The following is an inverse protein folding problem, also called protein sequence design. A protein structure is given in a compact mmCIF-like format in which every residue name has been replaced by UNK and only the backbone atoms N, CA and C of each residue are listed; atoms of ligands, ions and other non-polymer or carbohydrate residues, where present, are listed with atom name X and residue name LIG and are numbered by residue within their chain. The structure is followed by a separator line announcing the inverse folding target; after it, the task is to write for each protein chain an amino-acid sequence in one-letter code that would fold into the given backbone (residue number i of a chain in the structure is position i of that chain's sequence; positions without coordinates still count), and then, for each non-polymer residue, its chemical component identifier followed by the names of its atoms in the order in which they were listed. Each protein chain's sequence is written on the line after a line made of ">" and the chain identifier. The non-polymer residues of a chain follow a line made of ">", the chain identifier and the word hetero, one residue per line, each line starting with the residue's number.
data_IF_674310983020
#
_entry.id   IF_674310983020
#
_cell.length_a   1.000
_cell.length_b   1.000
_cell.length_c   1.000
_cell.angle_alpha   90.00
_cell.angle_beta   90.00
_cell.angle_gamma   90.00
#
_symmetry.space_group_name_H-M   'P 1'
#
loop_
_entity.id
_entity.type
_entity.pdbx_description
1 polymer ?
#
# COMPACT_ATOMS: atom_id res chain seq x y z
N UNK A 1 -5.33 3.36 -4.38
CA UNK A 1 -6.51 4.13 -4.03
C UNK A 1 -7.08 4.37 -2.59
N UNK A 2 -7.83 5.05 -2.40
CA UNK A 2 -7.99 5.36 -1.59
C UNK A 2 -9.32 5.31 -1.06
N UNK A 3 -9.59 4.32 0.64
CA UNK A 3 -10.75 4.21 0.66
C UNK A 3 -11.31 4.76 2.44
N UNK A 4 -12.64 4.98 2.69
CA UNK A 4 -13.21 5.88 3.56
C UNK A 4 -13.68 4.84 4.81
N UNK A 5 -13.09 4.16 5.71
CA UNK A 5 -13.12 3.42 7.26
C UNK A 5 -14.06 3.74 7.95
N UNK A 6 -14.60 3.36 8.79
CA UNK A 6 -15.69 3.68 9.84
C UNK A 6 -15.10 4.46 10.43
N UNK A 7 -15.57 5.38 10.89
CA UNK A 7 -15.47 6.85 11.85
C UNK A 7 -14.43 8.03 11.37
N UNK A 8 -14.70 8.02 9.82
CA UNK A 8 -13.78 9.13 8.87
C UNK A 8 -12.35 8.56 8.73
N UNK A 9 -11.93 7.19 9.08
CA UNK A 9 -10.42 7.20 8.85
C UNK A 9 -10.33 6.73 7.67
N UNK A 10 -9.04 6.64 7.09
CA UNK A 10 -9.08 6.22 5.48
C UNK A 10 -8.09 5.63 5.40
N UNK A 11 -8.00 4.78 4.72
CA UNK A 11 -6.95 3.91 4.00
C UNK A 11 -6.45 3.82 2.79
N UNK A 12 -5.12 3.64 2.64
CA UNK A 12 -4.51 3.37 1.62
C UNK A 12 -4.73 1.98 0.96
N UNK A 13 -5.08 1.69 -0.36
CA UNK A 13 -5.02 0.37 -1.08
C UNK A 13 -4.05 -0.03 -2.11
N UNK A 14 -3.46 -0.91 -2.41
CA UNK A 14 -2.26 -0.95 -3.07
C UNK A 14 -2.94 -2.66 -3.85
N UNK A 15 -3.18 -2.43 -5.07
CA UNK A 15 -3.84 -3.99 -5.65
C UNK A 15 -3.24 -4.34 -6.89
N UNK A 16 -3.70 -5.21 -7.38
CA UNK A 16 -2.64 -5.23 -8.72
C UNK A 16 -1.50 -6.39 -8.56
N UNK A 17 -0.99 -6.70 -7.15
CA UNK A 17 0.53 -7.01 -6.83
C UNK A 17 0.10 -8.87 -7.52
N UNK A 18 0.84 -9.38 -7.78
CA UNK A 18 0.48 -10.51 -7.48
C UNK A 18 1.67 -11.69 -6.84
N UNK A 19 0.89 -12.43 -6.21
CA UNK A 19 1.74 -12.83 -4.86
C UNK A 19 3.07 -13.72 -5.04
N UNK A 20 2.70 -14.07 -6.73
CA UNK A 20 3.71 -14.98 -7.37
C UNK A 20 4.85 -14.11 -7.77
N UNK A 21 6.23 -14.16 -7.61
CA UNK A 21 6.84 -13.11 -7.81
C UNK A 21 6.91 -11.93 -7.29
N UNK A 22 6.83 -11.96 -6.03
CA UNK A 22 6.64 -10.84 -5.33
C UNK A 22 6.56 -10.92 -3.74
N UNK A 23 7.52 -10.02 -3.21
CA UNK A 23 7.62 -10.32 -1.46
C UNK A 23 6.59 -9.46 -1.18
N UNK A 24 5.15 -9.25 -0.61
CA UNK A 24 4.40 -8.68 -0.55
C UNK A 24 4.57 -8.89 1.52
N UNK A 25 5.33 -9.38 2.27
CA UNK A 25 5.70 -9.12 3.31
C UNK A 25 6.49 -8.01 3.51
N UNK A 26 7.34 -7.90 2.55
CA UNK A 26 9.03 -7.17 2.74
C UNK A 26 8.53 -5.51 1.93
N UNK A 27 7.38 -5.87 0.69
CA UNK A 27 6.97 -4.55 0.31
C UNK A 27 5.70 -3.47 1.22
N UNK A 28 4.90 -4.47 1.80
CA UNK A 28 4.15 -4.17 2.91
C UNK A 28 5.09 -3.25 4.49
N UNK A 29 6.48 -4.43 4.68
CA UNK A 29 7.38 -3.32 5.80
C UNK A 29 7.93 -2.11 5.26
N UNK A 30 8.17 -2.12 3.75
CA UNK A 30 8.93 -0.63 3.57
C UNK A 30 7.71 0.42 3.33
N UNK A 31 6.32 -0.02 2.94
CA UNK A 31 5.13 0.99 2.60
C UNK A 31 5.40 1.73 4.31
N UNK A 32 4.96 0.88 5.28
CA UNK A 32 4.99 1.30 6.67
C UNK A 32 5.58 1.99 7.08
N UNK A 33 6.94 1.65 6.58
CA UNK A 33 8.01 2.16 7.00
C UNK A 33 8.02 3.48 6.40
N UNK A 34 7.51 3.15 5.31
CA UNK A 34 7.57 5.44 4.83
C UNK A 34 6.89 6.34 4.99
N UNK A 35 5.58 5.38 5.48
CA UNK A 35 4.22 5.71 5.69
C UNK A 35 3.82 6.41 6.83
N UNK A 36 4.80 5.62 8.00
CA UNK A 36 4.77 6.00 9.40
C UNK A 36 3.44 5.25 10.34
N UNK A 37 3.05 4.34 9.25
CA UNK A 37 1.93 3.86 9.53
C UNK A 37 1.37 2.22 9.68
N UNK A 38 0.24 1.68 10.09
CA UNK A 38 -0.08 0.09 10.81
C UNK A 38 -0.25 -0.23 8.84
N UNK A 39 -0.16 -1.25 8.88
CA UNK A 39 -0.57 -1.87 7.53
C UNK A 39 -0.80 -3.39 7.89
N UNK A 40 -1.91 -4.36 6.54
CA UNK A 40 -2.06 -5.53 6.92
C UNK A 40 -1.85 -5.97 5.34
N UNK A 41 -1.64 -7.09 4.77
CA UNK A 41 -2.06 -7.91 3.85
C UNK A 41 -3.18 -8.79 4.15
N UNK A 42 -3.95 -8.12 2.90
CA UNK A 42 -5.51 -9.03 2.30
C UNK A 42 -4.93 -9.90 1.14
N UNK A 43 -6.26 -11.01 0.80
CA UNK A 43 -5.86 -11.87 0.04
C UNK A 43 -5.62 -11.02 -1.44
N UNK A 44 -6.52 -10.16 -1.77
CA UNK A 44 -5.98 -9.20 -3.18
C UNK A 44 -5.52 -7.81 -3.03
N UNK A 45 -4.57 -7.65 -1.42
CA UNK A 45 -4.19 -6.27 -1.79
C UNK A 45 -3.34 -6.11 -0.42
N UNK A 46 -3.11 -5.07 -0.37
CA UNK A 46 -1.84 -4.45 0.96
C UNK A 46 -3.11 -3.34 1.42
N UNK A 47 -3.22 -2.92 2.64
CA UNK A 47 -3.75 -1.61 3.04
C UNK A 47 -2.81 -1.11 4.16
N UNK A 48 -2.81 0.20 4.15
CA UNK A 48 -1.69 1.19 4.52
C UNK A 48 -2.86 1.89 5.24
N UNK A 49 -3.14 2.68 6.92
CA UNK A 49 -3.36 3.10 7.37
C UNK A 49 -3.34 4.42 6.90
N UNK A 50 -4.58 5.63 6.79
CA UNK A 50 -3.82 6.67 6.37
C UNK A 50 -4.14 7.31 5.23
N UNK A 51 -4.14 8.62 4.73
CA UNK A 51 -3.79 8.97 3.57
C UNK A 51 -2.76 8.90 2.63
N UNK A 52 -2.12 7.77 2.35
CA UNK A 52 -0.63 8.07 1.91
C UNK A 52 -0.98 7.69 0.42
N UNK A 53 -1.69 7.79 -0.21
CA UNK A 53 -1.50 7.53 -1.98
C UNK A 53 -0.45 8.18 -2.65
N UNK A 54 0.10 9.36 -2.42
CA UNK A 54 1.31 9.77 -3.01
C UNK A 54 2.50 9.01 -2.53
N UNK A 55 2.77 8.73 -1.37
CA UNK A 55 4.22 8.22 -0.90
C UNK A 55 4.27 6.84 -1.44
N UNK A 56 2.78 6.11 -1.49
CA UNK A 56 2.68 4.90 -1.24
C UNK A 56 3.19 4.91 -2.88
N UNK A 57 2.70 5.79 -4.06
CA UNK A 57 3.15 5.99 -5.53
C UNK A 57 4.46 5.88 -5.22
N UNK A 58 5.35 6.60 -4.92
CA UNK A 58 6.60 6.86 -4.85
C UNK A 58 7.48 6.11 -4.49
N UNK A 59 7.50 5.24 -3.84
CA UNK A 59 7.62 4.16 -3.01
C UNK A 59 8.14 2.99 -4.40
N UNK A 60 6.91 2.77 -4.43
CA UNK A 60 6.31 1.63 -5.91
C UNK A 60 7.22 2.15 -6.65
N UNK A 61 6.91 3.36 -7.79
CA UNK A 61 7.58 3.65 -8.39
C UNK A 61 9.42 4.05 -8.66
N UNK A 62 10.03 4.19 -7.48
CA UNK A 62 11.35 3.97 -6.78
C UNK A 62 11.99 2.59 -6.82
N UNK A 63 11.07 1.25 -6.51
CA UNK A 63 11.52 -0.02 -6.69
C UNK A 63 10.88 -0.16 -7.73
N UNK A 64 10.81 0.34 -8.54
CA UNK A 64 10.33 -0.21 -10.23
C UNK A 64 8.74 -0.94 -10.54
N UNK A 65 8.38 -0.73 -9.62
CA UNK A 65 6.82 -0.98 -10.06
C UNK A 65 6.09 -0.09 -10.67
N UNK A 66 5.41 -0.47 -11.84
CA UNK A 66 4.25 0.51 -12.38
C UNK A 66 3.01 0.75 -11.92
N UNK A 67 2.56 2.14 -10.84
CA UNK A 67 1.63 2.16 -10.48
C UNK A 67 0.51 2.84 -11.38
N UNK A 68 -0.64 2.50 -11.22
CA UNK A 68 -1.81 3.14 -12.54
C UNK A 68 -2.41 4.51 -11.61
N UNK A 69 -1.97 5.94 -12.10
CA UNK A 69 -2.61 6.99 -11.62
C UNK A 69 -4.31 7.05 -11.96
#
# INVERSE_FOLDING_TARGET
>A
MTEKRKRGKVVTLVKGLPAEGNDLPALLTQLKSRCGAGGTIKEDHLEIQGDHLETVRSVLSEIGYRTKG
#
